data_IF_336434572014
#
_entry.id   IF_336434572014
#
_cell.length_a   1.000
_cell.length_b   1.000
_cell.length_c   1.000
_cell.angle_alpha   90.00
_cell.angle_beta   90.00
_cell.angle_gamma   90.00
#
_symmetry.space_group_name_H-M   'P 1'
#
loop_
_entity.id
_entity.type
_entity.pdbx_description
1 polymer ?
#
# COMPACT_ATOMS: atom_id res chain seq x y z
N UNK A 1 1.49 2.64 15.31
CA UNK A 1 2.83 2.05 14.67
C UNK A 1 2.99 2.58 13.50
N UNK A 2 4.65 3.13 13.68
CA UNK A 2 4.96 3.35 12.09
C UNK A 2 5.68 2.15 11.90
N UNK A 3 5.35 1.55 10.52
CA UNK A 3 6.38 0.43 9.67
C UNK A 3 7.67 1.44 9.53
N UNK A 4 8.39 0.63 9.61
CA UNK A 4 9.90 0.86 10.17
C UNK A 4 10.25 0.54 8.34
N UNK A 5 10.41 1.67 7.49
CA UNK A 5 11.18 1.60 5.97
C UNK A 5 12.44 0.23 5.65
N UNK A 6 11.97 -0.92 5.17
CA UNK A 6 13.01 -1.82 5.42
C UNK A 6 14.60 -0.94 4.75
N UNK A 7 15.62 -1.16 5.15
CA UNK A 7 17.05 -0.20 4.82
C UNK A 7 17.56 -1.19 3.49
N UNK A 8 16.69 -2.36 2.74
CA UNK A 8 17.26 -3.04 1.50
C UNK A 8 16.39 -2.44 0.29
N UNK A 9 15.22 -1.55 1.10
CA UNK A 9 14.14 -1.21 0.25
C UNK A 9 14.50 0.36 -0.80
N UNK A 10 15.79 0.49 -1.06
CA UNK A 10 16.50 1.67 -1.70
C UNK A 10 16.08 1.76 -3.40
N UNK A 11 16.48 2.73 -4.10
CA UNK A 11 16.37 3.34 -5.14
C UNK A 11 17.68 2.38 -6.25
N UNK A 12 18.19 2.24 -4.70
CA UNK A 12 20.00 2.06 -6.01
C UNK A 12 19.76 0.20 -5.87
N UNK A 13 19.06 -0.34 -4.95
CA UNK A 13 18.42 -2.24 -5.20
C UNK A 13 17.23 -1.81 -6.20
N UNK A 14 16.72 -1.04 -6.68
CA UNK A 14 15.84 -1.30 -7.85
C UNK A 14 16.26 -1.46 -8.93
N UNK A 15 15.94 -2.10 -9.44
CA UNK A 15 16.64 -2.54 -10.92
C UNK A 15 15.59 -1.90 -11.73
N UNK A 16 16.15 -0.95 -12.58
CA UNK A 16 15.17 -0.13 -13.87
C UNK A 16 15.27 -0.77 -15.41
N UNK A 17 14.30 -1.27 -15.76
CA UNK A 17 13.81 -1.83 -17.01
C UNK A 17 12.79 -0.93 -17.87
N UNK A 18 12.77 -1.55 -18.79
CA UNK A 18 11.46 -0.96 -19.59
C UNK A 18 10.44 -0.62 -19.04
N UNK A 19 9.84 -1.60 -18.50
CA UNK A 19 8.55 -2.22 -17.59
C UNK A 19 8.53 -1.53 -16.48
N UNK A 20 9.27 -0.99 -16.01
CA UNK A 20 9.06 -0.03 -14.68
C UNK A 20 9.82 1.54 -14.51
N UNK A 21 10.23 1.99 -16.14
CA UNK A 21 11.17 3.40 -16.00
C UNK A 21 10.39 4.05 -15.59
N UNK A 22 8.93 4.08 -15.99
CA UNK A 22 8.12 5.51 -15.70
C UNK A 22 7.90 5.64 -14.02
N UNK A 23 7.31 4.56 -13.59
CA UNK A 23 6.78 4.52 -11.94
C UNK A 23 8.23 4.66 -11.39
N UNK A 24 9.70 4.08 -12.05
CA UNK A 24 11.15 4.45 -10.92
C UNK A 24 11.09 6.26 -11.06
N UNK A 25 10.97 6.72 -12.05
CA UNK A 25 11.69 8.09 -12.43
C UNK A 25 10.09 9.03 -11.84
N UNK A 26 9.12 8.58 -11.51
CA UNK A 26 8.09 9.40 -10.82
C UNK A 26 8.12 9.54 -9.30
N UNK A 27 8.86 8.07 -9.17
CA UNK A 27 9.14 8.05 -7.20
C UNK A 27 10.41 8.78 -7.15
N UNK A 28 11.50 8.71 -8.11
CA UNK A 28 12.58 9.76 -7.82
C UNK A 28 12.03 11.14 -7.72
N UNK A 29 11.43 11.44 -8.81
CA UNK A 29 10.52 13.09 -8.44
C UNK A 29 10.10 13.42 -7.11
N UNK A 30 9.33 13.02 -6.99
CA UNK A 30 8.58 12.69 -5.81
C UNK A 30 9.25 13.08 -4.84
N UNK A 31 9.93 12.39 -4.33
CA UNK A 31 11.20 12.26 -3.63
C UNK A 31 12.10 13.23 -3.54
N UNK A 32 12.51 13.54 -4.43
CA UNK A 32 13.29 14.85 -4.39
C UNK A 32 12.53 16.54 -4.04
N UNK A 33 11.49 16.46 -5.00
CA UNK A 33 10.72 17.54 -4.35
C UNK A 33 8.96 17.09 -4.56
N UNK A 34 8.97 16.66 -2.47
CA UNK A 34 7.97 16.26 -2.38
C UNK A 34 6.45 17.03 -2.41
N UNK A 35 5.65 16.76 -2.76
CA UNK A 35 4.25 17.87 -2.82
C UNK A 35 3.79 18.39 -4.13
N UNK A 36 5.33 18.76 -4.40
CA UNK A 36 5.17 19.75 -5.81
C UNK A 36 4.68 18.98 -7.09
N UNK A 37 5.28 17.95 -7.52
CA UNK A 37 4.88 16.95 -8.39
C UNK A 37 3.86 15.65 -8.07
N UNK A 38 3.28 15.24 -8.81
CA UNK A 38 2.49 14.30 -9.12
C UNK A 38 2.07 13.62 -7.39
N UNK A 39 1.19 14.67 -7.31
CA UNK A 39 0.13 14.07 -5.87
C UNK A 39 -0.84 14.18 -5.81
N UNK A 40 -1.54 12.79 -5.51
CA UNK A 40 -0.84 11.95 -5.10
C UNK A 40 -0.78 11.32 -6.75
N UNK A 41 0.79 10.40 -6.23
CA UNK A 41 2.00 9.44 -6.83
C UNK A 41 0.90 7.68 -6.66
N UNK A 42 0.11 6.93 -7.65
CA UNK A 42 -0.30 5.72 -7.35
C UNK A 42 -0.07 5.00 -8.50
N UNK A 43 0.96 3.92 -7.49
CA UNK A 43 1.45 2.73 -8.64
C UNK A 43 0.64 1.41 -8.77
N UNK A 44 0.63 1.03 -9.44
CA UNK A 44 0.16 -0.08 -9.54
C UNK A 44 0.36 -1.38 -10.35
N UNK A 45 0.49 -2.79 -9.62
CA UNK A 45 0.76 -3.64 -10.81
C UNK A 45 0.15 -5.05 -10.09
N UNK A 46 0.73 -6.04 -10.75
CA UNK A 46 0.51 -7.45 -10.28
C UNK A 46 1.20 -7.66 -9.09
N UNK A 47 0.88 -8.72 -8.10
CA UNK A 47 1.74 -8.95 -6.95
C UNK A 47 3.13 -9.08 -7.77
N UNK A 48 4.03 -9.26 -7.02
CA UNK A 48 5.38 -9.11 -6.55
C UNK A 48 6.47 -8.50 -8.02
N UNK A 49 5.84 -7.52 -8.30
CA UNK A 49 6.51 -6.64 -9.42
C UNK A 49 7.46 -5.41 -8.63
N UNK A 50 7.21 -5.12 -7.65
CA UNK A 50 8.14 -4.31 -6.68
C UNK A 50 7.95 -3.61 -6.28
N UNK A 51 6.56 -2.90 -5.80
CA UNK A 51 5.35 -1.80 -5.57
C UNK A 51 6.23 -1.36 -4.15
N UNK A 52 5.80 -2.13 -3.37
CA UNK A 52 6.75 -2.31 -1.88
C UNK A 52 8.02 -1.72 -2.03
N UNK A 53 8.88 -1.62 -2.68
CA UNK A 53 10.48 -1.70 -2.58
C UNK A 53 10.50 -0.31 -3.39
N UNK A 54 9.57 0.14 -4.47
CA UNK A 54 9.71 1.53 -5.21
C UNK A 54 8.94 2.21 -4.12
N UNK A 55 8.16 2.27 -3.53
CA UNK A 55 7.36 3.20 -2.39
C UNK A 55 8.34 3.58 -1.07
N UNK A 56 8.67 2.62 -0.89
CA UNK A 56 9.48 2.42 0.45
C UNK A 56 11.11 3.32 -0.09
N UNK A 57 11.40 3.17 -0.91
CA UNK A 57 12.53 3.79 -1.93
C UNK A 57 12.11 5.26 -2.36
N UNK A 58 11.19 5.73 -2.71
CA UNK A 58 10.55 6.77 -2.16
C UNK A 58 10.73 7.69 -0.75
N UNK A 59 10.37 6.90 0.87
CA UNK A 59 10.91 7.14 1.44
C UNK A 59 12.36 7.60 1.91
N UNK A 60 13.42 6.44 1.20
CA UNK A 60 14.57 6.79 2.11
C UNK A 60 14.86 7.48 1.61
N UNK A 61 14.81 8.04 0.13
CA UNK A 61 15.65 9.21 -0.50
C UNK A 61 14.80 10.61 -0.49
N UNK A 62 14.05 10.40 0.15
CA UNK A 62 13.29 11.67 0.73
C UNK A 62 13.60 11.84 1.53
N UNK A 63 13.86 11.35 2.88
CA UNK A 63 14.52 11.19 4.04
C UNK A 63 16.04 11.93 4.01
N UNK A 64 16.72 10.73 3.36
CA UNK A 64 18.19 11.18 2.38
C UNK A 64 18.42 12.31 2.30
N UNK A 65 17.31 13.17 1.19
CA UNK A 65 17.47 14.72 0.88
C UNK A 65 17.26 15.77 1.87
N UNK A 66 16.21 14.99 2.54
CA UNK A 66 15.80 16.24 3.69
C UNK A 66 15.54 15.39 5.36
N UNK A 67 16.53 15.37 5.76
CA UNK A 67 16.44 14.55 7.17
C UNK A 67 15.24 14.60 7.96
N UNK A 68 14.69 15.85 8.04
CA UNK A 68 13.81 16.47 9.04
C UNK A 68 12.65 16.46 8.41
N UNK A 69 12.28 15.81 7.40
CA UNK A 69 10.70 15.15 7.53
C UNK A 69 10.20 14.06 7.81
N UNK A 70 9.01 14.31 8.18
CA UNK A 70 8.03 13.49 8.97
C UNK A 70 7.70 12.21 7.82
N UNK A 71 7.87 11.39 7.39
CA UNK A 71 7.43 9.99 6.76
C UNK A 71 6.85 9.02 7.69
N UNK A 72 5.90 9.05 7.42
CA UNK A 72 4.81 7.31 7.80
C UNK A 72 4.83 6.65 6.67
N UNK A 73 5.54 5.33 6.57
CA UNK A 73 5.14 4.27 6.20
C UNK A 73 4.01 3.27 6.58
N UNK A 74 2.86 2.97 6.19
CA UNK A 74 2.42 1.84 6.44
C UNK A 74 1.64 1.01 5.12
N UNK A 75 0.84 0.15 5.36
CA UNK A 75 0.25 -0.71 4.97
C UNK A 75 -1.48 -0.29 4.81
N UNK A 76 -2.61 -0.76 4.57
CA UNK A 76 -3.78 0.17 4.69
C UNK A 76 -4.37 -0.57 5.52
N UNK A 77 -3.96 -2.03 6.19
CA UNK A 77 -4.16 -2.94 6.91
C UNK A 77 -4.05 -2.65 8.21
N UNK A 78 -2.94 -2.31 8.55
CA UNK A 78 -2.01 -1.44 9.86
C UNK A 78 -2.69 -0.53 9.93
N UNK A 79 -3.20 0.44 9.09
CA UNK A 79 -3.52 1.55 9.25
C UNK A 79 -5.26 1.86 9.99
N UNK A 80 -5.61 0.92 9.45
CA UNK A 80 -7.41 0.41 9.53
C UNK A 80 -7.64 -0.14 10.66
N UNK A 81 -6.31 -1.44 11.29
CA UNK A 81 -6.41 -1.84 12.76
C UNK A 81 -6.08 -0.60 13.76
N UNK A 82 -5.40 0.43 13.50
CA UNK A 82 -4.71 1.13 14.20
C UNK A 82 -5.60 2.21 14.28
N UNK A 83 -6.38 2.58 13.25
CA UNK A 83 -7.54 3.84 13.35
C UNK A 83 -8.49 2.99 14.54
N UNK A 84 -9.06 1.48 14.08
CA UNK A 84 -10.22 1.04 15.27
C UNK A 84 -9.61 1.15 16.64
N UNK A 85 -8.42 0.56 17.00
CA UNK A 85 -7.81 0.41 18.43
C UNK A 85 -7.64 1.80 18.89
N UNK A 86 -7.47 2.91 18.11
CA UNK A 86 -7.40 4.56 18.64
C UNK A 86 -8.53 4.94 18.49
N UNK A 87 -9.84 5.06 17.88
CA UNK A 87 -11.15 4.82 18.48
C UNK A 87 -12.08 4.18 19.37
N UNK A 88 -11.34 3.37 19.70
CA UNK A 88 -12.08 2.24 21.09
C UNK A 88 -11.33 2.35 22.39
N UNK A 89 -9.79 3.05 21.99
CA UNK A 89 -9.35 3.96 23.45
C UNK A 89 -9.78 5.60 23.39
N UNK A 90 -11.04 6.21 22.64
CA UNK A 90 -11.00 7.12 23.09
C UNK A 90 -10.09 8.30 22.12
N UNK A 91 -9.12 7.95 21.52
CA UNK A 91 -7.92 8.43 20.68
C UNK A 91 -7.86 9.10 19.72
N UNK A 92 -9.09 8.81 18.89
CA UNK A 92 -9.46 8.55 17.56
C UNK A 92 -8.60 10.07 16.46
N UNK A 93 -9.21 11.29 17.57
CA UNK A 93 -8.73 13.03 17.20
C UNK A 93 -7.14 12.82 17.14
N UNK A 94 -6.49 12.05 17.95
CA UNK A 94 -5.40 11.87 18.58
C UNK A 94 -4.27 11.40 17.17
N UNK A 95 -4.88 10.30 16.89
CA UNK A 95 -4.59 9.65 15.85
C UNK A 95 -5.07 10.43 14.18
N UNK A 96 -6.08 10.90 14.51
CA UNK A 96 -5.69 11.79 12.73
C UNK A 96 -5.01 13.00 13.03
N UNK A 97 -4.54 13.73 13.69
CA UNK A 97 -3.99 14.67 13.81
C UNK A 97 -2.57 14.13 13.91
N UNK A 98 -2.00 13.19 14.50
CA UNK A 98 -0.91 12.37 13.99
C UNK A 98 -0.44 12.85 12.53
N UNK A 99 -1.61 11.68 11.31
CA UNK A 99 -1.84 11.66 9.98
C UNK A 99 -1.26 13.02 9.41
N UNK A 100 -2.04 13.85 10.05
CA UNK A 100 -2.20 15.49 9.42
C UNK A 100 -0.40 15.69 9.41
N UNK A 101 0.02 15.28 10.04
CA UNK A 101 1.18 16.22 10.82
C UNK A 101 2.48 15.60 9.76
N UNK A 102 1.99 14.25 8.84
CA UNK A 102 3.06 13.80 8.15
C UNK A 102 3.05 14.80 6.78
N UNK A 103 4.67 14.75 6.53
CA UNK A 103 5.16 15.57 5.41
C UNK A 103 5.17 14.84 3.94
N UNK A 104 5.10 13.32 4.36
CA UNK A 104 5.13 11.99 3.30
C UNK A 104 4.46 10.70 3.32
N UNK A 105 3.33 10.73 3.40
CA UNK A 105 2.82 9.72 3.20
C UNK A 105 2.66 8.64 2.52
N UNK A 106 3.50 7.47 2.88
CA UNK A 106 3.46 6.36 1.99
C UNK A 106 2.63 4.61 2.56
N UNK A 107 1.47 4.88 1.63
CA UNK A 107 0.19 3.67 2.30
C UNK A 107 0.42 2.72 0.96
N UNK A 108 1.00 1.56 1.23
CA UNK A 108 0.99 0.17 0.66
C UNK A 108 -0.78 -0.62 0.54
N UNK A 109 -0.81 -1.41 -0.46
CA UNK A 109 -1.93 -2.28 -0.84
C UNK A 109 -3.42 -1.47 -0.55
N UNK A 110 -3.30 -0.63 -1.19
CA UNK A 110 -5.02 0.24 -0.90
C UNK A 110 -6.22 -0.79 -1.42
N UNK A 111 -5.91 -1.49 -2.32
CA UNK A 111 -7.23 -2.20 -2.67
C UNK A 111 -8.09 -2.85 -1.22
N UNK A 112 -7.41 -3.30 0.16
CA UNK A 112 -8.08 -3.53 0.97
C UNK A 112 -9.19 -2.42 1.34
N UNK A 113 -8.99 -1.52 0.46
CA UNK A 113 -10.10 -0.65 0.76
C UNK A 113 -11.70 -0.68 0.64
N UNK A 114 -12.05 -2.37 -0.47
CA UNK A 114 -12.95 -2.43 -1.15
C UNK A 114 -14.30 -2.72 -0.02
N UNK A 115 -15.50 -2.66 0.04
CA UNK A 115 -16.37 -2.49 1.24
C UNK A 115 -16.08 -2.20 2.66
N UNK A 116 -14.93 -1.17 2.76
CA UNK A 116 -14.67 -0.71 4.04
C UNK A 116 -14.96 0.81 4.08
N UNK A 117 -16.50 0.92 3.63
CA UNK A 117 -17.09 2.59 3.42
C UNK A 117 -17.08 3.99 4.30
N UNK A 118 -16.50 3.61 5.75
CA UNK A 118 -15.91 3.80 6.81
C UNK A 118 -14.47 4.54 6.62
N UNK A 119 -13.60 3.50 6.41
CA UNK A 119 -12.35 4.15 5.99
C UNK A 119 -11.88 4.43 4.84
N UNK A 120 -12.81 4.31 3.66
CA UNK A 120 -12.87 5.31 2.86
C UNK A 120 -12.98 6.33 2.87
N UNK A 121 -14.06 6.88 4.22
CA UNK A 121 -14.46 7.79 4.37
C UNK A 121 -13.31 8.91 5.01
N UNK A 122 -12.47 8.01 5.89
CA UNK A 122 -11.42 8.56 6.73
C UNK A 122 -10.40 8.91 5.84
N UNK A 123 -9.51 7.95 4.60
CA UNK A 123 -8.90 8.31 3.95
C UNK A 123 -9.05 9.38 2.97
N UNK A 124 -9.69 9.52 2.42
CA UNK A 124 -10.49 10.51 1.67
C UNK A 124 -10.53 11.83 2.58
N UNK A 125 -10.60 12.05 3.46
CA UNK A 125 -10.45 13.03 4.64
C UNK A 125 -8.65 13.50 5.05
N UNK A 126 -8.09 12.34 4.98
CA UNK A 126 -6.65 12.79 5.03
C UNK A 126 -6.18 12.41 4.02
N UNK A 127 -6.25 12.23 2.99
CA UNK A 127 -5.81 12.86 1.55
C UNK A 127 -5.50 14.41 1.18
N UNK A 128 -6.80 14.53 1.33
CA UNK A 128 -7.79 16.03 1.27
C UNK A 128 -6.85 17.06 2.03
N UNK A 129 -6.64 16.79 3.22
CA UNK A 129 -5.75 17.73 3.92
C UNK A 129 -4.25 17.42 4.12
N UNK A 130 -4.00 16.68 3.45
CA UNK A 130 -2.30 16.22 3.15
C UNK A 130 -2.42 17.11 1.78
N UNK A 131 -3.40 17.29 0.67
CA UNK A 131 -2.77 17.50 -0.50
C UNK A 131 -2.75 19.00 -0.14
N UNK A 132 -4.04 19.62 0.24
CA UNK A 132 -4.21 21.09 1.06
C UNK A 132 -3.61 21.66 1.97
N UNK A 133 -2.56 21.00 2.48
CA UNK A 133 -1.26 21.16 3.10
C UNK A 133 0.03 21.19 2.29
N UNK A 134 0.07 20.97 1.05
CA UNK A 134 1.19 20.65 -0.01
C UNK A 134 2.31 19.22 0.51
N UNK A 135 1.55 18.75 1.42
CA UNK A 135 2.07 17.33 1.80
C UNK A 135 2.09 15.86 0.71
N UNK A 136 3.29 15.17 0.56
CA UNK A 136 3.41 14.42 -0.57
C UNK A 136 2.47 12.99 -0.06
N UNK A 137 1.75 12.45 -1.33
CA UNK A 137 1.03 10.88 -0.83
C UNK A 137 1.58 10.37 -2.27
N UNK A 138 1.81 8.60 -1.75
CA UNK A 138 2.10 7.55 -2.66
C UNK A 138 1.55 6.67 -1.67
N UNK A 139 0.53 5.76 -2.90
CA UNK A 139 -0.20 4.95 -2.80
C UNK A 139 0.32 3.91 -3.80
N UNK A 140 0.18 2.81 -2.80
CA UNK A 140 -0.23 1.26 -4.17
C UNK A 140 -1.27 0.48 -4.23
N UNK A 141 -1.39 0.14 -5.28
CA UNK A 141 -2.54 -1.07 -5.50
C UNK A 141 -1.94 -2.21 -6.07
N UNK A 142 -2.92 -3.18 -6.32
CA UNK A 142 -2.61 -4.69 -6.98
C UNK A 142 -3.28 -4.10 -8.58
N UNK A 143 -4.32 -3.37 -8.70
CA UNK A 143 -4.88 -2.52 -9.63
C UNK A 143 -5.42 -1.18 -9.78
N UNK A 144 -5.60 -0.30 -11.01
CA UNK A 144 -5.96 1.18 -10.69
C UNK A 144 -7.30 0.82 -9.88
N UNK A 145 -7.14 2.65 -10.00
CA UNK A 145 -8.65 3.30 -8.84
C UNK A 145 -9.56 2.93 -9.42
N UNK A 146 -10.25 2.79 -10.75
CA UNK A 146 -11.39 2.41 -11.10
C UNK A 146 -11.69 1.21 -11.35
N UNK A 147 -10.60 0.25 -11.01
CA UNK A 147 -10.73 -1.59 -11.24
C UNK A 147 -10.96 -1.72 -9.67
N UNK A 148 -10.73 -0.76 -8.41
CA UNK A 148 -10.98 -1.52 -7.21
C UNK A 148 -12.16 -1.40 -6.88
N UNK A 149 -12.99 -2.32 -6.57
CA UNK A 149 -14.29 -2.61 -6.39
C UNK A 149 -14.73 -1.79 -5.26
N UNK A 150 -16.46 -1.17 -5.24
CA UNK A 150 -16.72 -1.01 -3.91
C UNK A 150 -16.27 0.07 -3.75
N UNK A 151 -15.86 0.96 -4.36
CA UNK A 151 -14.70 2.50 -4.37
C UNK A 151 -15.52 3.77 -3.80
N UNK A 152 -15.46 5.04 -3.06
CA UNK A 152 -16.32 5.93 -3.61
C UNK A 152 -15.95 6.66 -4.54
N UNK A 153 -16.87 7.13 -5.59
CA UNK A 153 -16.45 7.63 -6.39
C UNK A 153 -15.60 8.96 -6.60
N UNK A 154 -15.65 9.78 -5.40
CA UNK A 154 -14.85 10.72 -4.73
C UNK A 154 -13.53 10.19 -4.39
N UNK A 155 -13.50 9.54 -3.99
CA UNK A 155 -12.20 8.44 -3.64
C UNK A 155 -11.06 7.84 -5.01
N UNK A 156 -12.19 7.56 -5.94
CA UNK A 156 -11.78 7.31 -6.93
C UNK A 156 -11.38 8.66 -7.75
N UNK A 157 -11.87 9.89 -7.99
CA UNK A 157 -11.73 10.88 -8.44
C UNK A 157 -10.00 11.53 -7.57
N UNK A 158 -9.48 11.52 -6.47
CA UNK A 158 -8.60 11.66 -5.90
C UNK A 158 -7.17 11.10 -6.43
N UNK A 159 -7.49 9.83 -6.19
CA UNK A 159 -6.50 8.64 -6.62
C UNK A 159 -5.94 8.89 -8.01
N UNK A 160 -7.34 9.07 -8.54
CA UNK A 160 -6.66 9.05 -9.95
C UNK A 160 -6.29 11.13 -10.50
N UNK A 161 -6.31 11.68 -9.74
CA UNK A 161 -6.41 13.22 -9.97
C UNK A 161 -4.64 13.74 -10.22
N UNK A 162 -4.07 12.50 -9.39
CA UNK A 162 -2.41 13.05 -9.59
C UNK A 162 -1.48 12.32 -10.77
N UNK A 163 -0.88 11.33 -10.61
CA UNK A 163 0.01 10.62 -11.54
C UNK A 163 -0.45 9.27 -11.33
N UNK A 164 -1.16 8.23 -12.09
CA UNK A 164 -1.53 7.10 -11.97
C UNK A 164 -0.64 6.22 -12.64
N UNK A 165 0.77 5.51 -12.28
CA UNK A 165 1.20 4.61 -13.07
C UNK A 165 1.66 3.08 -12.85
N UNK A 166 1.36 1.96 -13.81
CA UNK A 166 1.69 1.19 -13.99
C UNK A 166 3.27 0.49 -13.57
N UNK A 167 3.72 -1.06 -12.71
CA UNK A 167 4.91 -1.45 -13.05
C UNK A 167 4.56 -2.90 -14.00
N UNK A 168 5.06 -3.10 -15.06
CA UNK A 168 4.78 -4.47 -15.67
C UNK A 168 5.83 -5.31 -15.38
N UNK A 169 5.71 -6.68 -16.27
CA UNK A 169 6.96 -7.70 -15.49
C UNK A 169 8.23 -7.36 -16.51
N UNK A 170 9.05 -7.72 -15.84
CA UNK A 170 10.38 -7.68 -16.31
C UNK A 170 10.77 -8.05 -17.68
N UNK A 171 11.43 -7.72 -18.59
CA UNK A 171 11.90 -8.23 -19.76
C UNK A 171 13.35 -9.17 -19.10
N UNK A 172 13.77 -10.08 -20.74
CA UNK A 172 15.08 -10.81 -20.25
C UNK A 172 16.15 -10.29 -19.73
N UNK A 173 16.67 -9.33 -19.84
CA UNK A 173 17.72 -8.08 -19.60
C UNK A 173 17.44 -7.50 -18.05
N UNK A 174 15.92 -7.15 -17.73
CA UNK A 174 16.00 -6.75 -16.12
C UNK A 174 15.93 -7.72 -15.70
N UNK A 175 15.62 -8.98 -15.84
CA UNK A 175 15.26 -10.13 -15.24
C UNK A 175 17.15 -10.56 -14.69
N UNK A 176 17.73 -10.84 -15.27
CA UNK A 176 19.17 -11.17 -15.14
C UNK A 176 20.01 -10.22 -14.16
N UNK A 177 19.35 -8.65 -14.35
CA UNK A 177 19.83 -7.68 -13.64
C UNK A 177 19.38 -8.17 -12.19
N UNK A 178 18.02 -8.19 -11.93
CA UNK A 178 17.42 -8.13 -10.90
C UNK A 178 18.00 -9.57 -9.88
N UNK A 179 18.20 -10.58 -10.72
CA UNK A 179 18.99 -11.83 -10.05
C UNK A 179 20.10 -11.64 -10.15
N UNK A 180 20.87 -10.78 -10.38
CA UNK A 180 22.67 -10.07 -10.01
C UNK A 180 22.60 -9.34 -8.84
N UNK A 181 21.80 -8.49 -9.10
CA UNK A 181 21.76 -7.57 -7.61
C UNK A 181 21.20 -8.08 -6.57
N UNK A 182 20.20 -9.41 -6.70
CA UNK A 182 20.28 -10.16 -5.75
C UNK A 182 21.16 -11.22 -4.94
N UNK A 183 22.29 -11.77 -6.02
CA UNK A 183 23.17 -12.52 -5.41
C UNK A 183 24.05 -11.50 -5.06
N UNK A 184 24.64 -10.64 -5.73
CA UNK A 184 25.17 -9.50 -4.81
C UNK A 184 25.20 -9.22 -3.40
N UNK A 185 23.59 -8.85 -3.19
CA UNK A 185 23.02 -8.47 -1.97
C UNK A 185 23.32 -9.75 -1.11
N UNK A 186 23.43 -10.68 -1.22
CA UNK A 186 23.41 -12.18 -0.21
C UNK A 186 24.66 -12.54 -0.62
N UNK A 187 26.00 -12.18 -1.26
CA UNK A 187 27.19 -12.56 -1.27
C UNK A 187 27.30 -13.62 -1.95
N UNK A 188 26.34 -14.22 -2.55
CA UNK A 188 26.43 -15.55 -3.27
C UNK A 188 26.90 -15.65 -4.89
N UNK A 189 27.65 -16.48 -4.83
CA UNK A 189 28.63 -16.50 -6.51
C UNK A 189 27.99 -17.85 -6.88
N UNK A 190 27.48 -18.19 -7.82
CA UNK A 190 26.83 -18.77 -9.03
C UNK A 190 27.87 -18.60 -10.47
N UNK A 191 27.95 -19.84 -10.85
CA UNK A 191 28.62 -20.41 -12.47
C UNK A 191 28.06 -19.28 -13.23
N UNK A 192 28.61 -18.84 -14.18
CA UNK A 192 28.30 -18.20 -15.79
C UNK A 192 27.27 -19.09 -16.28
N UNK A 193 26.14 -18.39 -16.64
CA UNK A 193 24.91 -19.28 -17.20
C UNK A 193 23.66 -19.65 -16.01
N UNK A 194 24.01 -19.54 -14.86
CA UNK A 194 22.92 -20.12 -13.75
C UNK A 194 21.92 -19.23 -13.37
N UNK A 195 22.36 -17.72 -13.41
CA UNK A 195 21.01 -16.38 -13.44
C UNK A 195 20.40 -16.41 -15.25
N UNK A 196 21.10 -16.86 -15.85
CA UNK A 196 20.49 -16.89 -17.41
C UNK A 196 19.38 -17.69 -17.01
N UNK A 197 19.80 -19.06 -16.58
CA UNK A 197 18.57 -20.50 -16.50
C UNK A 197 17.91 -19.81 -15.92
N UNK A 198 17.50 -19.40 -14.57
CA UNK A 198 16.63 -18.45 -14.06
C UNK A 198 16.08 -16.95 -14.67
N UNK A 199 16.83 -16.64 -15.70
CA UNK A 199 16.17 -16.11 -16.33
C UNK A 199 15.19 -15.98 -17.40
N UNK A 200 15.33 -17.52 -17.90
CA UNK A 200 14.61 -17.90 -18.66
C UNK A 200 13.89 -18.48 -18.63
N UNK A 201 13.76 -19.14 -17.33
CA UNK A 201 12.36 -19.76 -16.70
C UNK A 201 11.16 -19.05 -16.89
N UNK A 202 10.06 -20.20 -16.73
CA UNK A 202 8.67 -19.47 -17.19
C UNK A 202 7.90 -18.70 -15.81
N UNK A 203 8.81 -17.90 -15.58
CA UNK A 203 8.59 -17.24 -13.74
C UNK A 203 7.91 -15.74 -14.42
N UNK A 204 6.70 -15.74 -13.37
CA UNK A 204 5.66 -14.73 -13.98
C UNK A 204 5.89 -12.91 -13.13
N UNK A 205 6.90 -13.22 -11.91
CA UNK A 205 7.06 -12.31 -11.22
C UNK A 205 8.31 -12.24 -10.76
N UNK A 206 8.83 -10.46 -10.04
CA UNK A 206 10.05 -10.97 -9.40
C UNK A 206 10.05 -11.49 -8.29
N UNK A 207 9.16 -11.47 -7.33
CA UNK A 207 8.80 -12.74 -6.19
C UNK A 207 9.31 -13.99 -6.73
N UNK A 208 8.62 -14.75 -7.89
CA UNK A 208 9.07 -16.04 -7.92
C UNK A 208 10.54 -15.97 -8.95
N UNK A 209 11.06 -15.01 -9.08
CA UNK A 209 12.90 -15.10 -9.55
C UNK A 209 13.65 -15.16 -7.90
N UNK A 210 13.05 -14.41 -6.76
CA UNK A 210 13.93 -14.38 -6.00
C UNK A 210 13.83 -15.36 -5.56
N UNK A 211 12.57 -16.15 -5.39
CA UNK A 211 12.05 -17.31 -4.85
C UNK A 211 13.39 -18.52 -5.21
N UNK A 212 13.41 -17.98 -6.71
CA UNK A 212 14.10 -19.20 -7.36
C UNK A 212 15.54 -19.13 -6.94
N UNK A 213 16.33 -17.99 -6.66
CA UNK A 213 17.70 -17.71 -6.33
C UNK A 213 17.82 -17.93 -4.86
N UNK A 214 16.56 -18.06 -4.30
CA UNK A 214 16.94 -18.38 -2.83
C UNK A 214 16.80 -19.75 -2.57
N UNK A 215 16.03 -20.85 -3.52
CA UNK A 215 16.47 -21.95 -3.40
C UNK A 215 17.91 -22.54 -4.06
N UNK A 216 18.31 -21.89 -4.77
CA UNK A 216 19.46 -22.17 -5.46
C UNK A 216 21.11 -21.93 -4.04
N UNK A 217 20.62 -20.98 -3.23
CA UNK A 217 21.55 -20.75 -2.57
C UNK A 217 21.20 -21.67 -1.30
N UNK A 218 20.52 -21.78 -0.89
CA UNK A 218 20.08 -22.89 0.18
C UNK A 218 20.46 -24.37 -0.58
N UNK A 219 20.26 -24.61 -1.84
CA UNK A 219 21.09 -25.68 -2.29
C UNK A 219 22.50 -26.12 -2.33
N UNK A 220 23.37 -24.63 -2.40
CA UNK A 220 24.76 -24.23 -2.21
C UNK A 220 24.98 -24.72 -0.78
N UNK A 221 24.02 -24.04 0.09
CA UNK A 221 24.72 -23.62 1.67
C UNK A 221 24.59 -25.21 2.47
N UNK A 222 24.10 -26.22 1.48
CA UNK A 222 23.27 -27.59 2.36
C UNK A 222 24.63 -28.52 1.62
N UNK A 223 24.88 -28.22 0.75
CA UNK A 223 25.77 -29.26 0.17
C UNK A 223 27.33 -28.84 -0.72
N UNK A 224 27.42 -27.78 0.09
CA UNK A 224 29.06 -27.21 -0.48
C UNK A 224 29.64 -27.29 -2.13
N UNK A 225 28.52 -27.19 -3.04
CA UNK A 225 29.06 -27.48 -4.10
C UNK A 225 28.47 -26.77 -4.86
N UNK A 226 29.29 -26.00 -5.74
CA UNK A 226 28.53 -24.70 -7.13
C UNK A 226 27.68 -25.33 -8.00
N UNK A 227 26.55 -24.27 -7.87
CA UNK A 227 25.91 -24.70 -8.93
C UNK A 227 25.94 -24.33 -10.04
N UNK A 228 25.90 -25.31 -11.35
CA UNK A 228 25.81 -25.40 -12.69
C UNK A 228 24.23 -24.77 -13.33
N UNK A 229 24.97 -24.25 -14.81
CA UNK A 229 23.17 -23.89 -15.21
C UNK A 229 22.30 -25.00 -15.16
N UNK A 230 22.48 -26.28 -15.63
CA UNK A 230 22.26 -27.25 -16.04
C UNK A 230 21.08 -28.25 -14.72
N UNK A 231 22.23 -27.96 -13.48
CA UNK A 231 22.20 -28.28 -12.26
C UNK A 231 20.80 -26.98 -11.50
N UNK A 232 20.48 -26.26 -11.96
CA UNK A 232 19.44 -24.68 -11.77
C UNK A 232 18.50 -25.51 -12.50
N UNK A 233 18.91 -25.85 -13.84
CA UNK A 233 17.50 -25.69 -14.56
C UNK A 233 16.92 -26.98 -13.80
N UNK A 234 17.32 -28.52 -13.58
CA UNK A 234 16.48 -29.54 -12.61
C UNK A 234 16.66 -29.41 -11.16
N UNK A 235 16.89 -28.28 -10.69
CA UNK A 235 16.17 -27.85 -9.29
C UNK A 235 15.15 -26.90 -9.34
N UNK A 236 14.71 -26.44 -10.15
CA UNK A 236 13.81 -25.31 -10.53
C UNK A 236 13.00 -26.14 -11.59
N UNK A 237 12.69 -27.11 -11.75
CA UNK A 237 12.24 -28.13 -12.21
C UNK A 237 11.60 -27.34 -14.10
N UNK A 238 12.71 -27.05 -14.57
CA UNK A 238 12.62 -25.83 -15.96
C UNK A 238 13.22 -27.02 -16.81
N UNK A 239 12.85 -27.84 -17.24
CA UNK A 239 13.58 -28.50 -18.35
C UNK A 239 14.11 -30.25 -17.95
N UNK A 240 12.44 -30.80 -17.51
CA UNK A 240 12.43 -32.44 -17.42
C UNK A 240 11.65 -32.71 -17.98
N UNK A 241 11.40 -33.03 -19.32
CA UNK A 241 10.41 -34.10 -19.55
C UNK A 241 10.85 -35.46 -19.36
N UNK A 242 9.68 -35.90 -18.49
CA UNK A 242 10.18 -37.34 -17.57
C UNK A 242 11.12 -38.10 -18.42
N UNK A 243 12.19 -38.99 -18.04
CA UNK A 243 12.57 -39.71 -18.80
C UNK A 243 12.01 -40.38 -19.48
N UNK A 244 12.36 -40.76 -20.74
CA UNK A 244 11.31 -41.73 -21.57
C UNK A 244 11.72 -43.33 -21.20
N UNK A 245 11.11 -43.54 -20.84
CA UNK A 245 10.57 -45.45 -19.65
C UNK A 245 9.94 -44.72 -18.37
N UNK A 246 10.04 -43.53 -17.90
CA UNK A 246 9.24 -43.80 -16.45
C UNK A 246 7.89 -44.26 -16.58
N UNK A 247 7.83 -45.35 -15.40
CA UNK A 247 6.20 -45.77 -15.78
C UNK A 247 4.93 -44.46 -14.86
N UNK A 248 4.00 -45.16 -15.96
CA UNK A 248 2.86 -43.81 -15.37
C UNK A 248 2.53 -44.01 -13.72
N UNK A 249 2.85 -42.76 -12.94
CA UNK A 249 2.22 -43.16 -11.65
C UNK A 249 1.06 -43.64 -11.40
N UNK A 250 1.23 -44.96 -10.00
CA UNK A 250 -0.41 -45.49 -10.18
C UNK A 250 -1.33 -45.14 -9.84
N UNK A 251 -1.97 -44.79 -10.71
CA UNK A 251 -3.60 -44.10 -10.08
C UNK A 251 -4.28 -44.58 -9.21
N UNK A 252 -4.35 -43.82 -8.72
CA UNK A 252 -5.19 -43.83 -7.01
C UNK A 252 -6.63 -44.74 -7.33
N UNK A 253 -6.70 -45.56 -6.41
CA UNK A 253 -7.83 -46.50 -6.70
C UNK A 253 -8.94 -45.34 -6.26
N UNK A 254 -9.70 -45.68 -7.37
CA UNK A 254 -10.96 -44.64 -7.10
C UNK A 254 -12.25 -44.99 -6.33
N UNK A 255 -12.19 -44.04 -5.66
CA UNK A 255 -13.46 -44.13 -4.30
C UNK A 255 -14.78 -44.48 -5.08
N UNK A 256 -15.34 -45.52 -5.06
CA UNK A 256 -16.03 -45.95 -5.45
C UNK A 256 -17.30 -45.05 -4.91
N UNK A 257 -18.49 -43.95 -5.31
CA UNK A 257 -19.02 -43.51 -5.33
C UNK A 257 -20.29 -44.67 -4.44
N UNK A 258 -21.41 -44.42 -3.41
CA UNK A 258 -22.11 -45.43 -3.03
C UNK A 258 -23.41 -45.37 -4.13
N UNK A 259 -23.62 -46.35 -4.41
CA UNK A 259 -24.62 -46.47 -5.48
C UNK A 259 -26.06 -45.88 -4.78
N UNK A 260 -26.90 -44.85 -5.40
CA UNK A 260 -28.27 -44.68 -5.33
C UNK A 260 -29.07 -45.78 -5.44
N UNK A 261 -29.03 -46.67 -3.94
CA UNK A 261 -30.41 -47.55 -4.24
C UNK A 261 -31.69 -46.85 -4.43
N UNK A 262 -32.66 -47.62 -5.10
CA UNK A 262 -33.86 -47.17 -5.59
C UNK A 262 -35.10 -46.85 -4.54
N UNK A 263 -36.35 -45.79 -4.93
CA UNK A 263 -37.25 -45.14 -4.30
C UNK A 263 -38.07 -46.30 -2.86
N UNK A 264 -38.25 -45.77 -1.74
CA UNK A 264 -38.86 -45.98 -0.60
C UNK A 264 -39.53 -45.13 -0.42
N UNK A 265 -41.47 -44.44 -0.47
CA UNK A 265 -41.64 -43.44 0.29
C UNK A 265 -42.01 -43.58 1.73
N UNK A 266 -41.45 -42.54 2.45
CA UNK A 266 -41.94 -41.78 3.46
C UNK A 266 -42.75 -40.33 3.39
N UNK A 267 -44.09 -40.66 3.69
CA UNK A 267 -44.68 -39.57 4.03
C UNK A 267 -44.08 -38.10 5.03
N UNK A 268 -43.91 -37.23 4.43
CA UNK A 268 -44.04 -35.80 5.92
C UNK A 268 -45.35 -35.11 6.13
N UNK A 269 -46.02 -35.30 7.49
CA UNK A 269 -47.13 -34.54 7.61
C UNK A 269 -47.00 -32.61 7.24
N UNK A 270 -47.99 -32.24 6.62
CA UNK A 270 -48.11 -30.67 6.37
C UNK A 270 -48.70 -30.34 7.94
N UNK A 271 -48.17 -29.12 8.09
CA UNK A 271 -48.79 -28.22 9.19
C UNK A 271 -48.64 -26.76 8.74
N UNK A 272 -49.50 -26.29 8.53
CA UNK A 272 -49.94 -24.95 7.97
C UNK A 272 -49.58 -23.70 8.83
N UNK A 273 -48.96 -22.61 8.25
CA UNK A 273 -48.35 -21.35 9.13
C UNK A 273 -50.23 -20.64 8.95
N UNK A 274 -50.54 -20.31 10.27
CA UNK A 274 -51.69 -18.94 10.17
C UNK A 274 -51.11 -18.24 11.26
N UNK A 275 -51.47 -17.05 10.38
CA UNK A 275 -50.87 -15.38 11.23
C UNK A 275 -51.85 -15.07 12.35
N UNK A 276 -51.47 -14.19 13.67
CA UNK A 276 -51.46 -13.79 14.06
C UNK A 276 -51.64 -14.10 15.84
N UNK A 277 -50.93 -13.76 17.03
CA UNK A 277 -50.80 -12.54 16.95
C UNK A 277 -51.14 -12.24 18.42
N UNK A 278 -50.27 -10.80 19.28
CA UNK A 278 -50.70 -10.16 20.59
C UNK A 278 -49.62 -10.70 21.80
N UNK A 279 -49.35 -9.48 22.49
CA UNK A 279 -49.13 -9.15 23.62
C UNK A 279 -48.02 -10.39 24.58
N UNK A 280 -46.81 -10.16 24.65
CA UNK A 280 -46.39 -10.38 26.00
C UNK A 280 -46.22 -9.57 27.36
N UNK A 281 -46.43 -10.30 28.61
CA UNK A 281 -45.98 -9.33 29.89
C UNK A 281 -45.17 -9.59 30.52
N UNK A 282 -44.97 -9.11 31.64
CA UNK A 282 -43.44 -8.34 32.50
C UNK A 282 -43.40 -9.96 33.27
N UNK A 283 -42.06 -10.38 33.76
CA UNK A 283 -41.94 -10.89 35.12
C UNK A 283 -40.72 -11.03 35.07
N UNK A 284 -39.46 -10.31 35.97
CA UNK A 284 -39.06 -10.37 37.09
C UNK A 284 -38.23 -11.43 37.61
N UNK A 285 -36.76 -11.02 37.41
CA UNK A 285 -35.81 -11.55 38.66
C UNK A 285 -36.42 -11.89 40.00
N UNK A 286 -35.28 -13.00 40.35
CA UNK A 286 -34.26 -12.07 41.34
C UNK A 286 -33.03 -13.07 41.84
N UNK A 287 -31.75 -12.64 41.74
CA UNK A 287 -30.64 -12.96 42.89
C UNK A 287 -29.77 -11.20 42.69
N UNK A 288 -29.02 -11.00 43.50
CA UNK A 288 -29.27 -11.47 45.11
C UNK A 288 -28.08 -11.14 45.95
N UNK A 289 -27.61 -10.05 46.15
CA UNK A 289 -26.36 -9.81 47.17
C UNK A 289 -25.43 -8.38 46.75
N UNK A 290 -25.47 -7.40 46.69
CA UNK A 290 -24.90 -6.62 48.42
C UNK A 290 -22.78 -7.28 48.60
N UNK A 291 -22.35 -6.33 49.01
CA UNK A 291 -22.17 -4.99 49.53
C UNK A 291 -20.80 -4.18 49.10
N UNK A 292 -20.07 -3.20 49.82
CA UNK A 292 -21.24 -1.75 50.45
C UNK A 292 -20.09 -0.99 50.28
N UNK A 293 -20.98 0.39 50.58
CA UNK A 293 -20.30 1.92 51.12
C UNK A 293 -19.11 2.55 50.23
N UNK A 294 -19.42 3.56 49.99
CA UNK A 294 -17.66 4.62 49.79
C UNK A 294 -18.63 5.85 49.18
N UNK A 295 -18.85 6.73 50.34
CA UNK A 295 -19.83 7.91 49.47
C UNK A 295 -19.01 9.16 50.30
N UNK A 296 -18.83 10.32 49.24
CA UNK A 296 -18.84 11.65 49.49
C UNK A 296 -19.71 12.56 48.70
N UNK A 297 -20.14 13.82 48.89
CA UNK A 297 -21.00 14.40 48.40
C UNK A 297 -20.84 15.79 47.93
N UNK A 298 -20.30 16.24 46.56
CA UNK A 298 -20.68 17.99 46.11
C UNK A 298 -19.59 19.12 46.83
N UNK A 299 -19.76 20.19 46.00
CA UNK A 299 -21.03 20.78 45.46
C UNK A 299 -20.05 21.13 44.06
N UNK A 300 -21.29 21.58 42.91
CA UNK A 300 -20.63 22.14 41.85
C UNK A 300 -20.48 23.68 41.79
N UNK A 301 -19.67 24.13 41.08
CA UNK A 301 -19.36 25.35 40.44
C UNK A 301 -20.34 25.77 39.53
N UNK A 302 -21.10 26.78 39.33
CA UNK A 302 -21.41 27.30 38.06
C UNK A 302 -21.13 29.04 38.48
N UNK A 303 -20.65 29.73 37.19
CA UNK A 303 -20.20 30.84 37.26
C UNK A 303 -20.74 31.41 35.86
N UNK A 304 -22.06 32.38 36.01
CA UNK A 304 -22.77 32.87 34.65
C UNK A 304 -22.10 34.23 34.69
N UNK A 305 -21.53 34.64 33.65
CA UNK A 305 -21.12 36.64 33.35
C UNK A 305 -21.55 36.07 32.04
N UNK A 306 -22.60 37.32 32.09
CA UNK A 306 -23.43 37.91 31.46
C UNK A 306 -23.38 39.67 30.92
N UNK A 307 -23.21 40.58 29.93
CA UNK A 307 -23.84 41.93 29.75
C UNK A 307 -22.61 42.12 28.29
N UNK A 308 -23.11 42.08 26.94
CA UNK A 308 -23.81 43.17 26.53
C UNK A 308 -22.82 44.58 26.20
N UNK A 309 -22.82 44.88 25.30
CA UNK A 309 -22.93 44.72 23.72
C UNK A 309 -22.45 46.04 22.86
N UNK A 310 -22.94 45.61 21.51
CA UNK A 310 -23.63 47.20 20.92
C UNK A 310 -22.75 48.71 20.91
N UNK A 311 -22.34 48.97 19.49
CA UNK A 311 -22.60 48.76 18.08
C UNK A 311 -21.70 50.04 17.53
N UNK A 312 -21.65 49.87 16.00
CA UNK A 312 -21.51 50.78 15.06
C UNK A 312 -20.19 51.22 15.26
N UNK A 313 -19.75 51.93 13.91
CA UNK A 313 -20.02 52.50 12.61
C UNK A 313 -18.70 52.88 11.43
N UNK A 314 -18.70 52.32 9.99
CA UNK A 314 -19.63 53.08 9.07
C UNK A 314 -18.39 53.80 8.39
N UNK A 315 -18.17 53.01 7.08
CA UNK A 315 -16.76 54.56 6.43
C UNK A 315 -15.46 54.43 6.40
N UNK A 316 -14.56 54.25 5.95
CA UNK A 316 -14.50 54.09 4.41
C UNK A 316 -12.85 53.91 3.47
N UNK A 317 -12.49 53.71 2.54
CA UNK A 317 -11.27 53.39 2.44
C UNK A 317 -10.20 54.28 1.94
N UNK A 318 -8.93 54.59 1.88
CA UNK A 318 -8.05 55.23 1.66
C UNK A 318 -7.11 54.45 0.39
N UNK A 319 -6.70 54.98 -0.83
CA UNK A 319 -5.89 54.42 -1.86
C UNK A 319 -4.86 55.61 -2.32
N UNK A 320 -3.65 55.14 -2.10
CA UNK A 320 -2.44 56.26 -2.73
C UNK A 320 -1.43 54.83 -3.39
N UNK A 321 -1.58 54.77 -4.92
CA UNK A 321 -0.41 54.98 -5.00
C UNK A 321 1.18 54.50 -5.73
N UNK A 322 1.18 53.57 -6.22
CA UNK A 322 2.40 53.49 -7.10
C UNK A 322 3.42 54.03 -7.56
N UNK A 323 4.59 54.40 -7.80
CA UNK A 323 5.46 55.10 -8.98
C UNK A 323 5.60 54.30 -10.02
N UNK A 324 6.05 55.06 -11.11
CA UNK A 324 6.63 54.14 -12.47
C UNK A 324 7.68 54.47 -12.67
N UNK A 325 9.02 53.27 -13.13
CA UNK A 325 9.57 53.69 -14.12
C UNK A 325 10.26 54.80 -14.52
N UNK A 326 12.06 54.98 -15.02
CA UNK A 326 12.27 54.57 -16.05
C UNK A 326 13.32 53.32 -16.24
N UNK A 327 13.10 52.38 -17.05
CA UNK A 327 13.46 52.28 -18.54
C UNK A 327 14.44 52.69 -18.96
N UNK A 328 15.60 52.60 -19.22
CA UNK A 328 17.08 52.57 -20.52
C UNK A 328 16.53 51.14 -21.39
N UNK A 329 17.12 51.17 -22.45
CA UNK A 329 17.51 50.52 -23.45
C UNK A 329 18.68 50.01 -23.56
N UNK A 330 18.64 48.42 -24.11
CA UNK A 330 19.30 48.44 -25.48
C UNK A 330 19.86 46.62 -25.45
N UNK A 331 19.35 45.67 -26.26
CA UNK A 331 20.02 44.34 -26.87
C UNK A 331 20.83 45.14 -28.14
N UNK A 332 21.37 43.91 -29.09
CA UNK A 332 22.77 42.99 -28.16
C UNK A 332 23.81 42.50 -29.12
N UNK A 333 24.53 41.91 -28.61
CA UNK A 333 25.85 41.42 -29.87
C UNK A 333 26.62 40.46 -28.80
N UNK A 334 27.36 39.48 -29.10
CA UNK A 334 27.23 38.69 -30.57
C UNK A 334 28.16 37.43 -30.26
N UNK A 335 28.47 36.16 -30.58
CA UNK A 335 29.79 35.61 -31.39
C UNK A 335 30.55 34.81 -30.40
N UNK A 336 30.66 33.77 -29.96
CA UNK A 336 31.78 33.02 -29.99
C UNK A 336 33.47 33.59 -29.82
N UNK A 337 33.99 32.51 -29.14
CA UNK A 337 35.37 31.89 -29.53
C UNK A 337 35.61 30.85 -28.23
N UNK A 338 35.51 29.34 -28.26
CA UNK A 338 36.81 28.58 -28.75
C UNK A 338 38.42 29.10 -27.90
N UNK A 339 38.57 27.96 -27.37
CA UNK A 339 39.88 27.94 -27.17
C UNK A 339 40.28 27.25 -26.09
N UNK A 340 41.66 25.89 -25.61
CA UNK A 340 41.57 25.75 -24.08
C UNK A 340 42.16 24.51 -23.85
#
# INVERSE_FOLDING_TARGET
MTSALNPRYTFENFVVGAANRLAATAGRTVAENPGSAYNPLFVYSGPGLGKTHLLMGVGHTAKQLTPGLNIEYLTLDEWVEAFHAAVAAGQGDAFRRRFQNVDVLLVDDVQFLSNRKEMQSELLRLTEALQAAGRQIVLTSDRPPLEIGDLDARLISRLSGGLVVDIGAPDYETRVAILRRKAEERGASFRPGVLEAVADAPLTNVRELMGAVNRLMAHQAVNDTPIDGEAAKRLLGIGAAAPPGAPPPPRRPERRRPRRGGEGRVRLPRRRWTSSGRSSPMSRSPWGGRSRRGGRAWPRRSCAGKVRGTARTGSRPCSTRTPRRPLTRRSPHSSATWNG
#
